data_IF_041304848862
#
_entry.id   IF_041304848862
#
_cell.length_a   1.000
_cell.length_b   1.000
_cell.length_c   1.000
_cell.angle_alpha   90.00
_cell.angle_beta   90.00
_cell.angle_gamma   90.00
#
_symmetry.space_group_name_H-M   'P 1'
#
loop_
_entity.id
_entity.type
_entity.pdbx_description
1 polymer ?
#
# COMPACT_ATOMS: atom_id res chain seq x y z
N UNK A 1 -18.17 -10.28 2.25
CA UNK A 1 -16.55 -10.00 1.85
C UNK A 1 -15.63 -9.80 3.09
N UNK A 2 -14.78 -9.77 3.21
CA UNK A 2 -13.08 -9.63 3.54
C UNK A 2 -12.38 -8.02 3.56
N UNK A 3 -11.92 -7.71 4.30
CA UNK A 3 -11.27 -6.16 3.68
C UNK A 3 -10.30 -6.60 3.38
N UNK A 4 -9.54 -7.58 2.91
CA UNK A 4 -8.26 -8.32 1.67
C UNK A 4 -9.44 -8.69 0.56
N UNK A 5 -10.29 -9.02 0.79
CA UNK A 5 -10.96 -9.36 -0.57
C UNK A 5 -11.46 -8.14 -1.26
N UNK A 6 -12.01 -6.91 -0.74
CA UNK A 6 -12.56 -5.70 -1.04
C UNK A 6 -10.96 -4.48 -1.57
N UNK A 7 -9.70 -5.00 -0.61
CA UNK A 7 -8.70 -4.52 -1.24
C UNK A 7 -7.37 -4.98 -2.42
N UNK A 8 -8.00 -6.28 -2.73
CA UNK A 8 -7.37 -6.67 -3.82
C UNK A 8 -8.30 -6.66 -4.75
N UNK A 9 -9.30 -6.49 -4.97
CA UNK A 9 -10.81 -5.84 -5.76
C UNK A 9 -10.24 -4.47 -6.10
N UNK A 10 -9.92 -3.54 -5.29
CA UNK A 10 -9.24 -2.30 -5.80
C UNK A 10 -8.46 -1.87 -6.07
N UNK A 11 -7.04 -2.81 -5.55
CA UNK A 11 -6.00 -2.57 -6.43
C UNK A 11 -5.75 -3.46 -7.55
N UNK A 12 -6.74 -4.66 -8.47
CA UNK A 12 -6.98 -4.68 -9.68
C UNK A 12 -6.82 -3.83 -10.61
N UNK A 13 -7.86 -2.46 -10.18
CA UNK A 13 -7.79 -1.45 -11.40
C UNK A 13 -7.60 0.04 -10.14
N UNK A 14 -6.76 -0.04 -9.50
CA UNK A 14 -5.88 1.34 -8.94
C UNK A 14 -4.46 1.28 -10.07
N UNK A 15 -5.10 3.22 -9.78
CA UNK A 15 -3.50 3.29 -10.80
C UNK A 15 -2.21 3.41 -9.71
N UNK A 16 -0.85 3.64 -9.75
CA UNK A 16 0.03 3.81 -9.22
C UNK A 16 -0.16 4.48 -8.10
N UNK A 17 -0.55 6.16 -8.21
CA UNK A 17 -0.63 6.70 -7.17
C UNK A 17 -1.90 6.46 -6.33
N UNK A 18 -2.79 5.91 -6.78
CA UNK A 18 -4.20 5.56 -5.46
C UNK A 18 -3.76 4.03 -4.73
N UNK A 19 -2.58 3.09 -5.30
CA UNK A 19 -1.80 1.98 -4.71
C UNK A 19 -1.26 2.66 -3.73
N UNK A 20 0.12 3.65 -3.60
CA UNK A 20 0.91 4.51 -2.62
C UNK A 20 -0.11 5.62 -1.53
N UNK A 21 -0.99 5.66 -2.05
CA UNK A 21 -1.80 6.65 -1.07
C UNK A 21 -2.95 6.04 -0.07
N UNK A 22 -2.94 4.34 -0.73
CA UNK A 22 -3.59 2.81 0.05
C UNK A 22 -2.58 2.57 1.28
N UNK A 23 -1.10 2.52 1.01
CA UNK A 23 0.11 2.10 1.66
C UNK A 23 -0.05 3.01 2.84
N UNK A 24 0.38 4.73 2.55
CA UNK A 24 0.07 5.39 3.13
C UNK A 24 -1.02 6.03 4.46
N UNK A 25 -2.03 5.20 4.20
CA UNK A 25 -3.08 5.14 5.06
C UNK A 25 -3.03 4.21 5.68
N UNK A 26 -2.40 3.02 5.19
CA UNK A 26 -2.59 2.07 6.08
C UNK A 26 -1.44 2.17 7.37
N UNK A 27 -0.02 3.11 6.75
CA UNK A 27 0.63 3.10 7.60
C UNK A 27 0.04 4.50 8.79
N UNK A 28 -0.68 4.99 8.52
CA UNK A 28 -1.53 5.74 9.42
C UNK A 28 -2.18 5.07 10.12
N UNK A 29 -2.76 4.12 9.81
CA UNK A 29 -3.58 3.28 10.30
C UNK A 29 -2.92 2.39 12.00
N UNK A 30 -1.81 1.73 10.88
CA UNK A 30 -0.82 1.07 11.87
C UNK A 30 -0.36 1.64 13.18
N UNK A 31 -0.07 3.15 12.85
CA UNK A 31 0.57 4.03 13.71
C UNK A 31 -0.58 4.65 15.05
N UNK A 32 -1.57 4.48 14.69
CA UNK A 32 -2.83 4.39 15.81
C UNK A 32 -3.58 3.35 15.64
N UNK A 33 -3.48 2.12 15.51
CA UNK A 33 -4.37 0.75 15.91
C UNK A 33 -3.50 -0.34 15.98
N UNK A 34 -2.32 -0.08 16.03
CA UNK A 34 -1.15 -1.21 16.32
C UNK A 34 -1.44 -2.10 14.35
N UNK A 35 0.05 -2.12 14.18
CA UNK A 35 0.23 -3.18 12.91
C UNK A 35 -0.45 -4.43 13.00
N UNK A 36 -1.02 -5.31 13.81
CA UNK A 36 -1.94 -6.31 13.99
C UNK A 36 -2.71 -6.28 13.20
N UNK A 37 -3.67 -4.76 13.32
CA UNK A 37 -4.68 -4.48 12.65
C UNK A 37 -5.09 -4.44 11.25
N UNK A 38 -3.88 -4.18 10.82
CA UNK A 38 -3.24 -3.76 9.04
C UNK A 38 -2.47 -4.47 8.52
N UNK A 39 -1.54 -5.77 9.07
CA UNK A 39 -1.00 -6.10 8.78
C UNK A 39 -1.26 -6.84 7.50
N UNK A 40 -1.89 -7.48 7.10
CA UNK A 40 -2.20 -8.74 6.10
C UNK A 40 -2.38 -7.45 4.77
N UNK A 41 -3.17 -6.61 5.34
CA UNK A 41 -3.49 -5.61 4.08
C UNK A 41 -2.08 -4.68 3.73
N UNK A 42 -1.53 -4.21 4.28
CA UNK A 42 -0.14 -3.65 4.37
C UNK A 42 0.52 -4.53 3.12
N UNK A 43 0.69 -6.07 3.90
CA UNK A 43 1.71 -7.31 3.10
C UNK A 43 1.23 -7.21 1.65
N UNK A 44 -0.80 -7.23 1.49
CA UNK A 44 -1.34 -6.95 -0.19
C UNK A 44 -0.66 -6.06 -1.06
N UNK A 45 -0.59 -4.94 -0.02
CA UNK A 45 -0.11 -3.76 -0.79
C UNK A 45 1.03 -3.78 -1.08
N UNK A 46 1.92 -4.02 -0.58
CA UNK A 46 3.17 -3.94 -0.88
C UNK A 46 3.31 -5.42 -1.73
N UNK A 47 3.03 -6.35 -2.15
CA UNK A 47 2.93 -7.38 -2.99
C UNK A 47 2.76 -6.88 -4.32
N UNK A 48 1.40 -5.83 -3.99
CA UNK A 48 0.67 -5.31 -5.48
C UNK A 48 2.22 -4.17 -6.08
N UNK A 49 2.74 -3.36 -5.30
CA UNK A 49 3.59 -2.68 -5.48
C UNK A 49 4.94 -3.47 -6.20
N UNK A 50 5.34 -4.30 -5.67
CA UNK A 50 6.38 -5.05 -6.01
C UNK A 50 6.02 -5.92 -7.23
N UNK A 51 4.54 -6.54 -7.78
CA UNK A 51 4.07 -6.46 -9.05
C UNK A 51 4.00 -5.51 -10.17
N UNK A 52 3.89 -4.35 -9.41
CA UNK A 52 4.04 -3.10 -10.49
C UNK A 52 5.52 -3.09 -11.09
N UNK A 53 6.14 -3.37 -10.16
CA UNK A 53 7.72 -2.73 -9.75
C UNK A 53 9.04 -3.72 -9.59
N UNK A 54 8.42 -4.92 -10.37
CA UNK A 54 9.34 -5.89 -10.19
C UNK A 54 11.04 -5.55 -9.41
N UNK A 55 11.48 -6.24 -8.66
CA UNK A 55 12.70 -5.67 -8.07
C UNK A 55 13.44 -4.34 -7.50
N UNK A 56 11.79 -3.73 -7.11
CA UNK A 56 12.70 -2.43 -6.37
C UNK A 56 11.50 -2.13 -5.37
N UNK A 57 10.86 -3.59 -4.89
CA UNK A 57 10.41 -3.40 -3.20
C UNK A 57 9.64 -1.92 -2.95
N UNK A 58 9.79 -1.50 -1.69
CA UNK A 58 9.03 -0.25 -1.52
C UNK A 58 10.06 0.56 -2.22
N UNK A 59 11.16 0.78 -3.21
CA UNK A 59 11.51 1.98 -3.18
C UNK A 59 10.67 3.04 -4.09
N UNK A 60 9.65 2.75 -4.82
CA UNK A 60 8.75 3.74 -5.70
C UNK A 60 7.85 4.19 -4.76
N UNK A 61 7.34 3.60 -4.07
CA UNK A 61 6.42 4.01 -2.92
C UNK A 61 7.58 5.16 -1.59
N UNK A 62 8.29 4.85 -1.21
CA UNK A 62 9.48 5.81 -0.79
C UNK A 62 9.51 7.41 -1.65
N UNK A 63 10.56 6.67 -3.36
CA UNK A 63 10.32 8.15 -3.52
C UNK A 63 9.15 9.15 -4.06
N UNK A 64 7.92 8.15 -3.86
CA UNK A 64 6.52 9.27 -4.22
C UNK A 64 6.32 9.71 -3.08
N UNK A 65 6.24 9.59 -1.71
CA UNK A 65 6.51 9.87 -0.61
C UNK A 65 6.95 11.23 -0.55
N UNK A 66 8.43 10.93 -0.58
CA UNK A 66 9.48 12.31 -0.80
C UNK A 66 8.92 13.86 -1.61
N UNK A 67 8.74 13.14 -3.02
CA UNK A 67 8.18 14.15 -3.74
C UNK A 67 6.80 15.13 -3.49
N UNK A 68 6.18 14.77 -2.53
CA UNK A 68 4.93 14.94 -1.74
C UNK A 68 5.32 15.85 -0.40
N UNK A 69 6.82 15.43 0.01
CA UNK A 69 7.14 15.94 1.59
C UNK A 69 8.13 17.45 1.03
N UNK A 70 8.13 17.43 -0.35
CA UNK A 70 8.83 18.68 -0.85
C UNK A 70 7.54 19.86 -0.84
#
# INVERSE_FOLDING_TARGET
MTKETDLADFLRVATDDELFHKMRELEAKSEKEGLEEVEALVDLTATEIENRFPGQSLAPYVRWKQDRLL
#
